data_IF_950748974141
#
_entry.id   IF_950748974141
#
_cell.length_a   1.000
_cell.length_b   1.000
_cell.length_c   1.000
_cell.angle_alpha   90.00
_cell.angle_beta   90.00
_cell.angle_gamma   90.00
#
_symmetry.space_group_name_H-M   'P 1'
#
loop_
_entity.id
_entity.type
_entity.pdbx_description
1 polymer ?
#
# COMPACT_ATOMS: atom_id res chain seq x y z
N UNK A 1 31.65 43.10 -16.85
CA UNK A 1 31.59 41.85 -16.51
C UNK A 1 31.06 41.51 -15.25
N UNK A 2 31.04 42.70 -14.18
CA UNK A 2 30.00 42.30 -12.68
C UNK A 2 28.85 41.68 -12.57
N UNK A 3 28.02 42.43 -13.91
CA UNK A 3 26.13 42.01 -13.66
C UNK A 3 26.49 40.02 -15.09
N UNK A 4 27.77 40.04 -15.52
CA UNK A 4 27.91 38.05 -15.86
C UNK A 4 28.34 37.73 -14.72
N UNK A 5 29.27 38.41 -13.87
CA UNK A 5 29.04 37.09 -12.57
C UNK A 5 28.04 37.27 -11.82
N UNK A 6 27.18 38.23 -11.83
CA UNK A 6 25.69 38.42 -10.87
C UNK A 6 24.77 37.04 -10.85
N UNK A 7 24.60 37.35 -12.51
CA UNK A 7 23.78 36.47 -13.26
C UNK A 7 24.30 34.83 -13.26
N UNK A 8 25.04 34.64 -13.24
CA UNK A 8 26.10 33.14 -13.10
C UNK A 8 25.57 32.39 -11.41
N UNK A 9 26.60 33.48 -10.70
CA UNK A 9 25.68 33.84 -8.75
C UNK A 9 24.55 33.29 -8.80
N UNK A 10 23.61 33.69 -9.37
CA UNK A 10 22.37 33.19 -8.98
C UNK A 10 21.65 32.42 -9.96
N UNK A 11 22.12 31.57 -10.98
CA UNK A 11 21.89 30.70 -11.26
C UNK A 11 22.51 29.60 -10.55
N UNK A 12 24.00 29.49 -10.16
CA UNK A 12 24.19 28.63 -9.27
C UNK A 12 23.05 28.43 -7.61
N UNK A 13 23.01 29.60 -7.24
CA UNK A 13 21.97 30.11 -6.00
C UNK A 13 21.09 29.12 -6.53
N UNK A 14 20.25 29.18 -7.71
CA UNK A 14 18.84 28.42 -7.97
C UNK A 14 18.85 26.93 -8.04
N UNK A 15 20.65 26.75 -8.37
CA UNK A 15 20.48 25.36 -9.08
C UNK A 15 21.22 24.50 -7.72
N UNK A 16 21.94 24.97 -7.09
CA UNK A 16 21.67 24.19 -5.78
C UNK A 16 20.30 24.14 -4.57
N UNK A 17 19.72 25.23 -4.24
CA UNK A 17 18.19 25.04 -3.93
C UNK A 17 17.61 23.60 -4.52
N UNK A 18 17.89 23.35 -5.49
CA UNK A 18 16.97 22.20 -6.32
C UNK A 18 17.57 21.09 -5.88
N UNK A 19 18.70 21.29 -5.28
CA UNK A 19 19.42 19.65 -4.42
C UNK A 19 19.14 19.60 -3.10
N UNK A 20 18.54 20.57 -2.58
CA UNK A 20 17.65 20.21 -1.03
C UNK A 20 16.29 20.00 -0.90
N UNK A 21 15.83 20.11 -2.24
CA UNK A 21 14.55 19.19 -2.61
C UNK A 21 14.44 17.66 -2.52
N UNK A 22 14.59 17.20 -1.21
CA UNK A 22 13.89 15.67 -0.81
C UNK A 22 12.61 15.45 -1.13
N UNK A 23 12.62 14.89 -2.26
CA UNK A 23 11.25 14.45 -2.02
C UNK A 23 10.78 13.25 -1.04
N UNK A 24 9.82 13.77 -0.04
CA UNK A 24 9.59 13.04 0.61
C UNK A 24 8.59 11.86 0.45
N UNK A 25 8.36 10.91 -0.11
CA UNK A 25 7.67 9.48 -0.37
C UNK A 25 7.09 9.34 1.21
N UNK A 26 6.21 9.94 2.25
CA UNK A 26 6.35 9.69 3.42
C UNK A 26 5.54 8.54 3.99
N UNK A 27 6.06 7.41 4.04
CA UNK A 27 5.76 6.11 4.76
C UNK A 27 6.56 5.84 5.84
N UNK A 28 7.13 6.61 6.77
CA UNK A 28 8.27 6.32 7.60
C UNK A 28 8.04 5.46 8.90
N UNK A 29 7.13 4.19 8.66
CA UNK A 29 7.14 2.48 9.26
C UNK A 29 6.82 1.83 8.18
N UNK A 30 6.91 0.35 8.60
CA UNK A 30 6.58 -0.53 8.20
C UNK A 30 5.26 -0.50 7.76
N UNK A 31 5.42 -0.41 6.36
CA UNK A 31 3.55 -0.65 5.50
C UNK A 31 2.78 -1.61 6.39
N UNK A 32 1.65 -1.36 6.70
CA UNK A 32 0.71 -2.51 6.99
C UNK A 32 0.64 -3.34 6.03
N UNK A 33 0.52 -3.14 4.59
CA UNK A 33 0.10 -3.49 3.66
C UNK A 33 1.11 -3.00 2.24
N UNK A 34 2.08 -3.45 2.24
CA UNK A 34 2.83 -3.29 0.83
C UNK A 34 1.99 -2.73 -0.02
N UNK A 35 1.74 -1.84 -1.01
CA UNK A 35 1.32 -1.42 -1.98
C UNK A 35 1.31 -2.41 -3.69
N UNK A 36 0.43 -3.15 -3.46
CA UNK A 36 -0.01 -4.09 -4.41
C UNK A 36 0.77 -5.90 -4.04
N UNK A 37 0.66 -5.96 -2.47
CA UNK A 37 0.78 -7.66 -2.36
C UNK A 37 0.33 -8.19 -2.38
N UNK A 38 0.32 -9.51 -2.43
CA UNK A 38 0.32 -10.42 -2.82
C UNK A 38 -0.25 -11.55 -1.38
N UNK A 39 -1.82 -11.73 -1.36
CA UNK A 39 -1.74 -12.71 -0.04
C UNK A 39 -1.57 -14.16 -0.70
N UNK A 40 -0.81 -15.24 -0.21
CA UNK A 40 0.14 -16.55 -1.02
C UNK A 40 -0.84 -17.67 -0.58
N UNK A 41 -1.96 -17.21 0.12
CA UNK A 41 -2.87 -18.50 0.27
C UNK A 41 -4.18 -18.01 -0.73
N UNK A 42 -4.35 -16.91 -1.23
CA UNK A 42 -4.99 -16.71 -2.07
C UNK A 42 -4.16 -17.22 -3.78
N UNK A 43 -3.10 -16.98 -3.68
CA UNK A 43 -2.44 -17.96 -4.91
C UNK A 43 -1.11 -18.08 -4.87
N UNK A 44 -0.27 -18.74 -5.93
CA UNK A 44 1.03 -18.42 -5.95
C UNK A 44 0.91 -17.32 -7.82
N UNK A 45 1.97 -16.73 -7.24
CA UNK A 45 1.98 -15.16 -8.18
C UNK A 45 0.99 -14.59 -8.71
N UNK A 46 0.32 -14.23 -8.06
CA UNK A 46 -1.38 -13.63 -8.32
C UNK A 46 -2.42 -13.85 -8.72
N UNK A 47 -2.65 -15.10 -9.21
CA UNK A 47 -3.12 -16.30 -10.10
C UNK A 47 -3.80 -17.52 -9.24
N UNK A 48 -4.99 -16.79 -8.65
CA UNK A 48 -5.83 -18.31 -8.15
C UNK A 48 -6.65 -18.68 -9.07
N UNK A 49 -6.48 -19.91 -9.60
CA UNK A 49 -7.26 -20.53 -10.84
C UNK A 49 -9.01 -19.79 -11.03
N UNK A 50 -9.19 -20.04 -11.97
CA UNK A 50 -10.62 -19.41 -13.11
C UNK A 50 -11.72 -19.17 -11.86
N UNK A 51 -11.98 -19.63 -10.86
CA UNK A 51 -12.78 -19.57 -10.06
C UNK A 51 -12.91 -18.59 -9.16
N UNK A 52 -13.84 -17.46 -8.87
CA UNK A 52 -13.24 -16.53 -7.17
C UNK A 52 -13.73 -17.42 -6.35
N UNK A 53 -12.84 -17.07 -5.05
CA UNK A 53 -13.27 -17.02 -3.94
C UNK A 53 -14.31 -17.37 -2.94
N UNK A 54 -14.46 -18.08 -1.87
CA UNK A 54 -15.75 -17.94 -1.25
C UNK A 54 -15.50 -17.03 -0.03
N UNK A 55 -16.58 -16.00 0.75
CA UNK A 55 -16.23 -15.41 1.89
C UNK A 55 -15.15 -15.64 2.34
N UNK A 56 -15.69 -17.05 2.71
CA UNK A 56 -14.88 -17.76 3.64
C UNK A 56 -13.24 -17.85 3.56
N UNK A 57 -13.12 -18.81 2.34
CA UNK A 57 -12.08 -18.98 1.86
C UNK A 57 -10.81 -17.53 1.76
N UNK A 58 -11.68 -16.29 1.48
CA UNK A 58 -11.30 -14.83 1.68
C UNK A 58 -10.76 -14.55 2.80
N UNK A 59 -11.45 -14.83 3.72
CA UNK A 59 -11.26 -14.65 5.13
C UNK A 59 -10.05 -15.46 6.06
N UNK A 60 -9.68 -16.50 5.25
CA UNK A 60 -8.64 -17.81 5.99
C UNK A 60 -7.51 -16.97 5.42
N UNK A 61 -8.06 -16.95 3.75
CA UNK A 61 -6.44 -15.75 3.48
C UNK A 61 -5.96 -15.20 4.00
N UNK A 62 -6.86 -14.05 4.31
CA UNK A 62 -6.38 -12.85 4.97
C UNK A 62 -6.33 -13.01 6.67
N UNK A 63 -6.42 -14.11 7.21
CA UNK A 63 -6.14 -14.44 7.94
C UNK A 63 -4.83 -14.99 8.41
N UNK A 64 -4.50 -15.70 7.41
CA UNK A 64 -3.24 -16.13 7.77
C UNK A 64 -1.83 -15.33 6.70
N UNK A 65 -2.70 -13.59 5.80
CA UNK A 65 -1.66 -13.20 5.86
C UNK A 65 -1.55 -11.95 7.23
N UNK A 66 -2.41 -11.44 7.19
CA UNK A 66 -2.37 -10.06 8.60
C UNK A 66 -2.46 -10.61 9.94
N UNK A 67 -2.37 -12.06 10.54
CA UNK A 67 -2.67 -12.58 11.90
C UNK A 67 -1.24 -12.99 12.24
N UNK A 68 -0.11 -12.98 11.25
CA UNK A 68 1.09 -13.26 11.88
C UNK A 68 2.13 -12.26 12.01
N UNK A 69 1.38 -10.97 11.75
CA UNK A 69 2.27 -9.53 11.88
C UNK A 69 1.18 -8.94 12.96
N UNK A 70 0.57 -9.91 13.68
CA UNK A 70 -0.05 -9.37 14.96
C UNK A 70 -1.35 -7.81 14.42
N UNK A 71 -1.87 -8.23 13.31
CA UNK A 71 -3.41 -7.88 12.48
C UNK A 71 -4.40 -8.46 12.63
N UNK A 72 -5.51 -7.78 12.91
CA UNK A 72 -7.36 -8.59 12.95
C UNK A 72 -7.33 -7.26 11.79
N UNK A 73 -8.79 -7.86 11.47
CA UNK A 73 -9.28 -7.29 9.68
C UNK A 73 -11.11 -7.53 10.33
N UNK A 74 -11.79 -6.47 9.82
CA UNK A 74 -13.00 -6.79 9.67
C UNK A 74 -13.59 -6.20 8.33
N UNK A 75 -14.11 -7.14 7.71
CA UNK A 75 -15.05 -7.01 6.80
C UNK A 75 -16.04 -5.76 6.53
N UNK A 76 -15.80 -4.77 5.69
CA UNK A 76 -16.99 -3.30 5.61
C UNK A 76 -17.84 -3.53 4.57
N UNK A 77 -17.22 -3.76 3.61
CA UNK A 77 -17.91 -4.25 2.01
C UNK A 77 -17.95 -5.53 1.31
N UNK A 78 -19.04 -5.97 0.78
CA UNK A 78 -18.41 -6.83 -0.32
C UNK A 78 -19.12 -6.47 -1.47
N UNK A 79 -18.18 -6.30 -2.26
CA UNK A 79 -18.94 -6.03 -3.92
C UNK A 79 -18.51 -6.81 -4.88
N UNK A 80 -19.33 -7.81 -5.41
CA UNK A 80 -18.69 -8.36 -6.11
C UNK A 80 -17.64 -9.38 -6.09
N UNK A 81 -16.32 -8.93 -6.93
CA UNK A 81 -15.29 -9.43 -6.81
C UNK A 81 -14.27 -9.44 -5.62
N UNK A 82 -14.70 -7.67 -4.99
CA UNK A 82 -13.88 -7.18 -3.94
C UNK A 82 -14.52 -7.41 -2.86
N UNK A 83 -13.63 -7.33 -1.69
CA UNK A 83 -13.87 -6.83 -0.33
C UNK A 83 -12.89 -5.51 0.07
N UNK A 84 -13.62 -4.71 0.70
CA UNK A 84 -13.57 -3.40 1.50
C UNK A 84 -13.08 -4.16 3.01
N UNK A 85 -12.26 -4.18 3.49
CA UNK A 85 -11.44 -4.39 4.46
C UNK A 85 -10.85 -3.60 5.64
N UNK A 86 -11.06 -3.38 7.03
CA UNK A 86 -10.34 -2.52 7.51
C UNK A 86 -9.59 -3.66 8.07
N UNK A 87 -8.12 -3.17 8.38
CA UNK A 87 -7.28 -3.58 9.26
C UNK A 87 -6.87 -3.15 10.67
N UNK A 88 -6.53 -4.16 11.48
CA UNK A 88 -6.76 -3.42 12.63
C UNK A 88 -5.57 -3.99 13.68
N UNK A 89 -5.13 -2.98 14.76
CA UNK A 89 -3.69 -3.24 15.52
C UNK A 89 -4.93 -3.02 16.68
N UNK A 90 -4.67 -3.79 17.49
CA UNK A 90 -5.30 -3.74 18.78
C UNK A 90 -6.73 -3.55 19.03
N UNK A 91 -6.83 -1.71 19.24
CA UNK A 91 -8.42 -1.03 19.24
C UNK A 91 -8.34 -0.01 17.91
N UNK A 92 -7.86 0.23 17.11
CA UNK A 92 -7.12 1.15 16.20
C UNK A 92 -7.80 0.54 14.87
N UNK A 93 -8.28 0.98 13.91
CA UNK A 93 -7.89 1.00 12.64
C UNK A 93 -6.34 1.36 11.81
N UNK A 94 -6.11 0.88 11.56
CA UNK A 94 -4.18 1.66 10.69
C UNK A 94 -4.33 1.05 9.35
N UNK A 95 -5.35 0.61 8.97
CA UNK A 95 -5.39 0.72 7.20
C UNK A 95 -6.63 0.35 7.07
N UNK A 96 -6.97 0.42 5.47
CA UNK A 96 -8.13 -0.21 4.59
C UNK A 96 -7.86 -0.05 3.39
N UNK A 97 -8.13 -1.57 3.05
CA UNK A 97 -7.69 -2.01 2.06
C UNK A 97 -9.08 -2.78 0.93
N UNK A 98 -8.70 -2.98 -0.18
CA UNK A 98 -9.54 -3.50 -1.45
C UNK A 98 -8.69 -4.82 -1.54
N UNK A 99 -9.52 -5.88 -1.19
CA UNK A 99 -8.97 -7.54 -1.54
C UNK A 99 -9.66 -7.62 -2.37
N UNK A 100 -8.90 -7.98 -3.45
CA UNK A 100 -9.59 -8.99 -4.77
C UNK A 100 -9.68 -10.67 -4.67
N UNK A 101 -11.02 -10.97 -4.72
CA UNK A 101 -11.09 -12.79 -4.31
C UNK A 101 -10.93 -13.33 -5.66
N UNK A 102 -10.87 -12.65 -6.84
CA UNK A 102 -10.25 -13.23 -8.03
C UNK A 102 -8.99 -13.68 -8.41
N UNK A 103 -8.05 -12.53 -7.92
CA UNK A 103 -6.89 -12.33 -7.77
C UNK A 103 -5.95 -12.87 -6.79
N UNK A 104 -6.59 -12.56 -5.59
CA UNK A 104 -5.90 -12.56 -4.07
C UNK A 104 -4.89 -10.90 -4.13
N UNK A 105 -5.14 -10.08 -4.52
CA UNK A 105 -4.48 -9.39 -4.46
C UNK A 105 -5.28 -8.12 -3.53
N UNK A 106 -3.73 -7.57 -2.95
CA UNK A 106 -4.08 -6.46 -2.20
C UNK A 106 -3.86 -5.24 -1.93
N UNK A 107 -4.49 -3.73 -1.96
CA UNK A 107 -4.27 -2.92 -2.11
C UNK A 107 -4.97 -1.91 -0.83
N UNK A 108 -3.79 -1.01 -0.43
CA UNK A 108 -4.62 0.14 0.48
C UNK A 108 -5.31 1.19 -0.13
N UNK A 109 -6.13 1.49 0.37
CA UNK A 109 -6.77 2.87 -0.43
C UNK A 109 -6.79 3.79 0.18
N UNK A 110 -5.80 4.23 1.05
CA UNK A 110 -5.71 5.51 1.90
C UNK A 110 -3.93 5.48 2.01
#
# INVERSE_FOLDING_TARGET
MRRRLETIALLIFLLFLGLTSTSFAWHGGKEVTPYGDFCPMASRYGMKGERLMSLEEAKKALFHYYHPRGYNFWIVEKKNRFLKINIIKGHRVVDTIIFDRKTGRVRSIF
#
